data_IF_749349793471
#
_entry.id   IF_749349793471
#
_cell.length_a   1.000
_cell.length_b   1.000
_cell.length_c   1.000
_cell.angle_alpha   90.00
_cell.angle_beta   90.00
_cell.angle_gamma   90.00
#
_symmetry.space_group_name_H-M   'P 1'
#
loop_
_entity.id
_entity.type
_entity.pdbx_description
1 polymer ?
#
# COMPACT_ATOMS: atom_id res chain seq x y z
N UNK A 1 18.71 7.04 -7.47
CA UNK A 1 17.12 6.38 -7.06
C UNK A 1 16.14 6.81 -7.11
N UNK A 2 15.20 6.65 -7.67
CA UNK A 2 13.74 7.70 -8.04
C UNK A 2 12.94 6.46 -7.06
N UNK A 3 11.71 7.79 -6.70
CA UNK A 3 10.76 6.62 -5.92
C UNK A 3 9.73 6.55 -6.69
N UNK A 4 8.44 5.62 -6.96
CA UNK A 4 7.82 5.26 -7.48
C UNK A 4 6.67 5.25 -6.69
N UNK A 5 5.52 5.98 -6.93
CA UNK A 5 4.31 5.78 -6.34
C UNK A 5 3.08 5.56 -7.11
N UNK A 6 2.25 4.20 -6.86
CA UNK A 6 1.12 4.00 -7.28
C UNK A 6 0.11 3.97 -6.53
N UNK A 7 -1.21 4.65 -7.26
CA UNK A 7 -2.45 4.56 -6.37
C UNK A 7 -3.23 3.67 -6.56
N UNK A 8 -4.49 3.57 -5.67
CA UNK A 8 -5.50 1.86 -5.69
C UNK A 8 -6.15 1.73 -7.58
N UNK A 9 -5.95 3.02 -8.03
CA UNK A 9 -6.22 2.45 -9.63
C UNK A 9 -5.30 1.71 -10.15
N UNK A 10 -4.20 2.44 -9.98
CA UNK A 10 -2.64 1.39 -10.48
C UNK A 10 -2.42 0.20 -10.03
N UNK A 11 -2.83 -0.65 -9.19
CA UNK A 11 -3.02 -1.36 -8.87
C UNK A 11 -4.58 -2.22 -8.44
N UNK A 12 -5.38 -1.92 -8.78
CA UNK A 12 -6.82 -2.05 -8.74
C UNK A 12 -7.24 -3.07 -9.21
N UNK A 13 -6.69 -4.36 -10.50
CA UNK A 13 -7.02 -5.68 -10.65
C UNK A 13 -5.70 -6.60 -10.97
N UNK A 14 -5.44 -7.53 -10.95
CA UNK A 14 -4.76 -8.20 -11.56
C UNK A 14 -3.60 -7.70 -12.20
N UNK A 15 -4.02 -7.76 -13.85
CA UNK A 15 -3.50 -7.05 -14.74
C UNK A 15 -2.97 -5.48 -14.78
N UNK A 16 -2.99 -4.75 -14.14
CA UNK A 16 -2.55 -3.61 -13.51
C UNK A 16 -1.82 -3.60 -12.38
N UNK A 17 -1.43 -4.49 -11.74
CA UNK A 17 -0.37 -5.11 -11.01
C UNK A 17 0.35 -5.47 -12.27
N UNK A 18 0.29 -6.19 -12.94
CA UNK A 18 0.99 -6.75 -14.14
C UNK A 18 1.79 -5.71 -14.78
N UNK A 19 0.72 -4.80 -15.15
CA UNK A 19 1.43 -3.80 -15.95
C UNK A 19 2.10 -2.55 -15.05
N UNK A 20 2.46 -2.76 -13.73
CA UNK A 20 3.31 -1.84 -13.07
C UNK A 20 4.66 -2.43 -12.58
N UNK A 21 4.01 -3.93 -12.83
CA UNK A 21 5.64 -4.89 -12.60
C UNK A 21 6.33 -4.65 -13.86
N UNK A 22 5.91 -4.50 -15.04
CA UNK A 22 6.51 -4.40 -16.54
C UNK A 22 6.99 -3.34 -16.29
N UNK A 23 6.49 -1.93 -16.02
CA UNK A 23 6.64 -0.54 -15.78
C UNK A 23 7.94 -0.36 -15.16
N UNK A 24 8.07 -0.93 -14.23
CA UNK A 24 8.98 -0.80 -12.49
C UNK A 24 10.15 -1.56 -13.22
N UNK A 25 10.24 -2.36 -14.20
CA UNK A 25 11.04 -3.68 -14.57
C UNK A 25 11.95 -3.46 -15.47
N UNK A 26 11.08 -1.70 -16.28
CA UNK A 26 11.68 -1.68 -17.65
C UNK A 26 13.03 -0.81 -17.83
N UNK A 27 13.81 -0.70 -17.23
CA UNK A 27 15.05 -0.81 -16.63
C UNK A 27 16.11 -1.09 -15.64
N UNK A 28 17.48 -0.87 -15.60
CA UNK A 28 17.75 -1.65 -14.23
C UNK A 28 18.72 -0.31 -13.41
N UNK A 29 17.31 1.10 -13.58
CA UNK A 29 17.76 2.03 -12.30
C UNK A 29 17.03 1.36 -10.97
N UNK A 30 18.18 1.65 -9.93
CA UNK A 30 17.43 1.25 -8.64
C UNK A 30 16.19 2.32 -7.85
N UNK A 31 14.97 1.37 -7.65
CA UNK A 31 14.07 1.96 -7.47
C UNK A 31 13.48 1.91 -6.25
N UNK A 32 12.46 2.89 -5.43
CA UNK A 32 11.91 2.42 -4.25
C UNK A 32 10.16 2.76 -4.70
N UNK A 33 9.24 1.78 -4.53
CA UNK A 33 8.05 1.53 -5.30
C UNK A 33 6.95 1.22 -3.95
N UNK A 34 6.16 2.30 -4.24
CA UNK A 34 5.23 2.66 -2.61
C UNK A 34 3.83 2.75 -3.54
N UNK A 35 3.22 2.11 -2.44
CA UNK A 35 1.79 1.26 -3.15
C UNK A 35 0.94 1.44 -2.00
N UNK A 36 -0.24 2.11 -2.89
CA UNK A 36 -1.60 1.90 -1.85
C UNK A 36 -2.21 0.92 -1.68
N UNK A 37 -3.40 0.74 -1.11
CA UNK A 37 -4.38 -0.61 -1.20
C UNK A 37 -4.73 -0.69 -2.36
N UNK A 38 -6.03 -1.47 -2.60
CA UNK A 38 -6.07 -1.28 -3.99
C UNK A 38 -7.41 -0.87 -4.45
N UNK A 39 -7.88 -0.46 -5.42
CA UNK A 39 -9.52 0.69 -5.62
C UNK A 39 -10.38 -0.46 -5.11
N UNK A 40 -10.84 0.59 -4.22
CA UNK A 40 -12.20 0.44 -3.42
C UNK A 40 -11.86 -0.38 -2.33
N UNK A 41 -10.61 -0.83 -1.70
CA UNK A 41 -9.89 -1.83 -0.37
C UNK A 41 -10.23 -0.79 0.97
N UNK A 42 -9.66 0.18 0.65
CA UNK A 42 -9.53 1.19 2.24
C UNK A 42 -11.31 1.09 2.62
N UNK A 43 -11.92 1.95 1.09
CA UNK A 43 -13.63 2.16 2.09
C UNK A 43 -13.86 1.04 2.33
N UNK A 44 -13.78 -0.29 1.75
CA UNK A 44 -13.91 -1.53 2.17
C UNK A 44 -14.00 -1.45 3.67
N UNK A 45 -12.54 -1.81 4.14
CA UNK A 45 -12.23 -1.26 5.01
C UNK A 45 -12.27 -0.84 6.22
N UNK A 46 -13.09 0.64 5.70
CA UNK A 46 -13.80 1.95 6.76
C UNK A 46 -15.25 1.30 6.76
N UNK A 47 -15.95 0.55 5.91
CA UNK A 47 -16.78 0.30 6.11
C UNK A 47 -17.31 -0.35 7.25
N UNK A 48 -16.26 -2.05 7.03
CA UNK A 48 -16.19 -2.93 8.04
C UNK A 48 -16.24 -2.24 9.34
N UNK A 49 -15.24 -1.34 9.61
CA UNK A 49 -15.02 -0.43 10.95
C UNK A 49 -16.20 0.12 11.00
N UNK A 50 -17.08 0.93 10.81
CA UNK A 50 -17.99 1.21 10.94
C UNK A 50 -19.25 -0.18 11.46
N UNK A 51 -19.37 -1.34 10.78
CA UNK A 51 -19.72 -2.21 11.37
C UNK A 51 -19.57 -2.56 12.68
N UNK A 52 -18.13 -2.44 13.31
CA UNK A 52 -17.64 -2.92 14.75
C UNK A 52 -18.00 -1.51 15.27
N UNK A 53 -18.04 -0.74 14.66
CA UNK A 53 -18.52 0.70 15.80
C UNK A 53 -19.62 0.69 16.23
N UNK A 54 -20.71 0.17 15.59
CA UNK A 54 -22.29 -0.34 15.36
C UNK A 54 -22.60 -1.65 16.12
N UNK A 55 -21.38 -1.84 16.89
CA UNK A 55 -21.40 -3.51 17.13
C UNK A 55 -21.97 -4.56 16.32
N UNK A 56 -22.47 -4.36 15.16
CA UNK A 56 -22.80 -5.15 14.35
C UNK A 56 -21.80 -6.36 13.20
N UNK A 57 -21.30 -7.02 14.41
CA UNK A 57 -20.21 -8.08 14.02
C UNK A 57 -20.66 -9.29 13.09
N UNK A 58 -21.73 -9.43 12.60
CA UNK A 58 -22.47 -10.20 11.75
C UNK A 58 -22.30 -9.36 9.77
N UNK A 59 -22.34 -8.29 10.44
CA UNK A 59 -22.22 -7.41 9.12
C UNK A 59 -20.92 -6.96 8.80
N UNK A 60 -20.46 -6.61 9.69
CA UNK A 60 -18.43 -7.04 9.65
C UNK A 60 -18.01 -7.74 9.11
N UNK A 61 -18.37 -8.93 9.67
CA UNK A 61 -17.73 -10.55 9.20
C UNK A 61 -18.43 -10.91 7.84
N UNK A 62 -19.57 -10.48 7.39
CA UNK A 62 -20.18 -10.29 6.08
C UNK A 62 -19.20 -10.01 5.04
N UNK A 63 -19.51 -8.57 5.11
CA UNK A 63 -18.65 -7.63 3.98
C UNK A 63 -17.08 -8.36 4.07
N UNK A 64 -16.06 -8.36 5.44
CA UNK A 64 -14.61 -8.97 5.87
C UNK A 64 -14.76 -10.24 4.82
N UNK A 65 -16.20 -11.41 4.42
CA UNK A 65 -15.42 -12.09 3.39
C UNK A 65 -15.84 -12.21 2.20
N UNK A 66 -16.77 -11.00 1.99
CA UNK A 66 -17.13 -10.35 0.47
C UNK A 66 -16.18 -9.68 -0.09
N UNK A 67 -14.73 -9.13 0.48
CA UNK A 67 -13.82 -8.62 0.63
C UNK A 67 -12.60 -9.77 0.18
N UNK A 68 -12.51 -10.71 0.89
CA UNK A 68 -11.73 -11.75 0.86
C UNK A 68 -12.22 -12.67 -0.31
N UNK A 69 -13.45 -12.47 -0.91
CA UNK A 69 -13.71 -13.35 -2.30
C UNK A 69 -13.41 -12.51 -3.52
N UNK A 70 -13.04 -11.39 -3.43
CA UNK A 70 -12.54 -10.50 -4.47
C UNK A 70 -11.53 -10.24 -4.59
N UNK A 71 -10.45 -10.83 -3.76
CA UNK A 71 -8.76 -10.84 -3.34
C UNK A 71 -8.85 -12.31 -3.95
N UNK A 72 -9.41 -13.53 -3.81
CA UNK A 72 -9.79 -14.65 -4.29
C UNK A 72 -9.39 -14.74 -5.91
N UNK A 73 -10.49 -13.39 -6.15
CA UNK A 73 -10.48 -13.65 -8.05
C UNK A 73 -9.03 -12.85 -8.27
N UNK A 74 -8.74 -11.90 -7.50
CA UNK A 74 -7.41 -10.99 -8.19
C UNK A 74 -5.92 -12.14 -7.73
N UNK A 75 -5.95 -13.22 -7.20
CA UNK A 75 -4.85 -14.07 -7.20
C UNK A 75 -5.22 -15.27 -7.86
N UNK A 76 -6.13 -15.50 -8.61
CA UNK A 76 -6.26 -16.23 -9.43
C UNK A 76 -6.00 -15.56 -11.11
N UNK A 77 -6.31 -14.25 -10.98
CA UNK A 77 -5.72 -13.36 -12.40
C UNK A 77 -4.36 -13.07 -12.33
N UNK A 78 -3.84 -13.34 -10.79
CA UNK A 78 -2.38 -12.50 -10.82
C UNK A 78 -1.26 -13.29 -10.74
N UNK A 79 -1.51 -14.78 -10.76
CA UNK A 79 -0.15 -15.43 -10.06
C UNK A 79 -0.83 -16.96 -11.59
N UNK A 80 0.25 -17.39 -11.87
CA UNK A 80 0.77 -18.16 -12.86
C UNK A 80 0.51 -20.14 -12.36
N UNK A 81 1.54 -19.72 -11.20
CA UNK A 81 1.96 -20.82 -10.65
C UNK A 81 0.82 -21.06 -9.48
N UNK A 82 0.63 -22.33 -9.61
CA UNK A 82 -0.04 -22.83 -8.33
C UNK A 82 0.06 -23.06 -6.79
N UNK A 83 1.74 -23.20 -6.80
CA UNK A 83 2.34 -22.90 -5.67
C UNK A 83 2.54 -21.61 -4.96
N UNK A 84 2.87 -20.42 -5.93
CA UNK A 84 2.63 -19.32 -5.56
C UNK A 84 1.25 -18.50 -5.45
N UNK A 85 0.36 -19.55 -5.91
CA UNK A 85 -1.33 -19.11 -5.27
C UNK A 85 -1.45 -19.69 -3.87
N UNK A 86 -1.01 -20.69 -3.96
CA UNK A 86 -1.49 -21.70 -2.35
C UNK A 86 -0.66 -20.05 -1.38
N UNK A 87 0.37 -19.52 -1.94
CA UNK A 87 1.12 -19.21 -0.94
C UNK A 87 0.08 -17.47 -0.53
N UNK A 88 -0.45 -17.13 -1.75
CA UNK A 88 -0.70 -15.97 -2.23
C UNK A 88 -2.26 -15.96 -1.25
N UNK A 89 -2.67 -17.35 -0.85
CA UNK A 89 -4.05 -17.69 -0.45
C UNK A 89 -4.01 -17.86 0.57
N UNK A 90 -2.83 -17.70 1.24
CA UNK A 90 -2.35 -18.25 2.56
C UNK A 90 -1.97 -16.87 3.09
N UNK A 91 -1.41 -15.92 2.49
CA UNK A 91 -1.35 -14.45 3.29
C UNK A 91 -2.42 -13.89 2.83
N UNK A 92 -3.25 -13.99 1.81
CA UNK A 92 -4.34 -13.32 2.06
C UNK A 92 -5.56 -13.59 3.12
N UNK A 93 -5.56 -15.22 3.49
CA UNK A 93 -6.24 -15.27 4.54
C UNK A 93 -5.98 -14.84 5.78
N UNK A 94 -4.33 -14.78 6.01
CA UNK A 94 -3.82 -14.31 7.47
C UNK A 94 -4.41 -13.01 7.55
N UNK A 95 -4.20 -12.15 6.74
CA UNK A 95 -4.76 -10.80 6.73
C UNK A 95 -5.84 -10.70 6.68
N UNK A 96 -7.07 -11.20 6.13
CA UNK A 96 -8.75 -11.18 6.53
C UNK A 96 -8.64 -11.89 7.86
N UNK A 97 -7.78 -12.72 8.74
CA UNK A 97 -8.04 -13.10 9.86
C UNK A 97 -7.68 -11.86 11.07
N UNK A 98 -6.93 -11.49 10.66
CA UNK A 98 -6.39 -10.09 11.21
C UNK A 98 -7.68 -9.35 11.84
N UNK A 99 -8.86 -9.01 10.47
CA UNK A 99 -9.55 -8.33 10.35
C UNK A 99 -10.53 -9.20 11.61
N UNK A 100 -10.99 -10.18 10.95
CA UNK A 100 -11.58 -10.81 11.87
C UNK A 100 -11.83 -10.98 13.12
N UNK A 101 -10.23 -11.02 13.74
CA UNK A 101 -9.72 -10.76 15.01
C UNK A 101 -10.48 -9.90 16.12
N UNK A 102 -10.80 -8.31 15.46
CA UNK A 102 -11.25 -7.31 15.97
C UNK A 102 -12.61 -7.32 15.89
N UNK A 103 -13.44 -8.56 16.05
CA UNK A 103 -14.57 -8.88 16.63
C UNK A 103 -15.03 -9.63 17.92
N UNK A 104 -13.27 -9.73 18.62
CA UNK A 104 -13.40 -10.00 19.64
C UNK A 104 -13.54 -9.82 20.83
N UNK A 105 -13.28 -8.23 20.79
CA UNK A 105 -12.87 -7.01 21.18
C UNK A 105 -13.89 -5.98 21.54
N UNK A 106 -13.31 -4.88 22.38
CA UNK A 106 -13.96 -3.72 22.09
C UNK A 106 -13.65 -2.92 21.08
N UNK A 107 -13.67 -2.31 19.64
CA UNK A 107 -13.55 -1.97 18.43
C UNK A 107 -13.59 -0.26 18.69
N UNK A 108 -12.40 -0.04 19.31
CA UNK A 108 -11.92 1.44 19.13
C UNK A 108 -10.96 2.16 17.89
N UNK A 109 -10.48 3.05 17.95
CA UNK A 109 -9.62 4.08 16.85
C UNK A 109 -8.43 2.76 16.76
N UNK A 110 -7.90 2.53 17.61
CA UNK A 110 -6.22 1.46 17.36
C UNK A 110 -6.84 0.15 16.45
N UNK A 111 -8.18 -0.35 17.00
CA UNK A 111 -8.46 -1.46 16.30
C UNK A 111 -8.49 -0.98 15.15
N UNK A 112 -9.44 0.17 14.58
CA UNK A 112 -9.44 0.91 13.32
C UNK A 112 -7.85 0.85 12.38
N UNK A 113 -7.30 1.13 13.07
CA UNK A 113 -5.91 1.54 12.69
C UNK A 113 -5.27 0.40 11.92
N UNK A 114 -5.21 -0.76 12.51
CA UNK A 114 -5.18 -2.06 12.62
C UNK A 114 -6.00 -2.79 11.20
N UNK A 115 -7.26 -2.46 10.99
CA UNK A 115 -7.94 -3.08 9.86
C UNK A 115 -7.68 -2.30 8.55
N UNK A 116 -7.53 -1.21 8.53
CA UNK A 116 -7.42 0.17 7.44
C UNK A 116 -6.29 -0.16 6.65
N UNK A 117 -4.68 -0.36 8.01
CA UNK A 117 -3.80 -1.00 7.29
C UNK A 117 -3.18 -2.43 6.76
N UNK A 118 -4.58 -3.03 6.65
CA UNK A 118 -4.48 -4.37 5.86
C UNK A 118 -5.11 -4.25 4.74
N UNK A 119 -5.36 -2.88 4.11
CA UNK A 119 -5.57 -2.66 2.62
C UNK A 119 -3.88 -2.56 1.73
N UNK A 120 -2.83 -1.98 2.44
CA UNK A 120 -1.69 -1.56 1.93
C UNK A 120 -0.80 -3.00 1.97
N UNK A 121 -0.69 -3.23 3.25
CA UNK A 121 0.02 -4.48 3.49
C UNK A 121 -0.40 -5.73 2.43
N UNK A 122 -1.67 -6.17 2.06
CA UNK A 122 -2.15 -6.86 1.34
C UNK A 122 -1.92 -6.52 -0.10
N UNK A 123 -2.16 -5.46 -0.74
CA UNK A 123 -2.11 -5.45 -1.94
C UNK A 123 0.30 -5.42 -2.02
N UNK A 124 1.05 -5.00 -1.38
CA UNK A 124 2.15 -4.97 -1.14
C UNK A 124 2.94 -6.36 -1.21
N UNK A 125 2.80 -6.97 -0.41
CA UNK A 125 2.36 -8.66 -0.01
C UNK A 125 1.96 -9.51 -1.27
N UNK A 126 0.93 -9.21 -1.79
CA UNK A 126 0.67 -10.07 -3.04
C UNK A 126 1.66 -9.55 -4.22
N UNK A 127 2.42 -8.37 -4.48
CA UNK A 127 2.35 -7.50 -5.47
C UNK A 127 4.24 -7.98 -5.08
N UNK A 128 4.75 -8.12 -4.26
CA UNK A 128 5.84 -8.71 -4.16
C UNK A 128 6.18 -10.03 -4.25
N UNK A 129 5.29 -10.93 -4.17
CA UNK A 129 5.24 -12.16 -4.03
C UNK A 129 4.80 -12.62 -5.83
N UNK A 130 4.36 -11.95 -6.40
CA UNK A 130 4.05 -11.19 -8.09
C UNK A 130 5.69 -11.15 -8.71
N UNK A 131 6.35 -10.58 -8.00
CA UNK A 131 7.72 -9.96 -8.76
C UNK A 131 8.98 -11.36 -8.30
N UNK A 132 8.62 -11.88 -7.64
CA UNK A 132 9.11 -13.14 -7.27
C UNK A 132 8.79 -14.13 -8.09
N UNK A 133 7.45 -14.61 -8.21
CA UNK A 133 7.31 -15.27 -9.32
C UNK A 133 7.83 -15.18 -10.73
N UNK A 134 8.23 -13.54 -11.08
CA UNK A 134 8.49 -13.45 -12.46
C UNK A 134 10.30 -13.20 -12.51
N UNK A 135 10.81 -13.66 -11.15
CA UNK A 135 12.17 -13.49 -11.27
C UNK A 135 12.54 -12.31 -11.05
N UNK A 136 12.22 -11.23 -11.10
CA UNK A 136 12.46 -9.53 -10.43
C UNK A 136 13.22 -9.71 -9.06
N UNK A 137 14.40 -9.13 -9.48
CA UNK A 137 15.54 -8.63 -8.42
C UNK A 137 14.38 -7.72 -7.50
N UNK A 138 13.85 -7.78 -6.73
CA UNK A 138 12.87 -7.18 -5.91
C UNK A 138 12.73 -7.64 -4.21
N UNK A 139 12.42 -6.83 -3.23
CA UNK A 139 12.28 -6.92 -2.24
C UNK A 139 11.50 -6.39 -1.61
N UNK A 140 10.49 -6.49 -0.55
CA UNK A 140 9.52 -5.99 0.39
C UNK A 140 10.07 -5.24 1.65
N UNK A 141 10.01 -3.92 1.42
CA UNK A 141 10.45 -2.94 2.73
C UNK A 141 9.32 -2.64 3.43
N UNK A 142 8.72 -3.38 5.46
CA UNK A 142 7.82 -3.07 5.40
C UNK A 142 8.12 -1.36 6.12
N UNK A 143 6.92 -0.48 5.77
CA UNK A 143 6.75 0.68 6.26
C UNK A 143 6.89 0.76 7.54
N UNK A 144 6.05 0.09 8.45
CA UNK A 144 5.96 -0.05 9.58
C UNK A 144 7.38 0.01 10.81
N UNK A 145 8.03 -0.17 10.04
CA UNK A 145 9.65 -0.24 10.26
C UNK A 145 10.37 0.59 10.50
N UNK A 146 10.25 1.96 9.67
CA UNK A 146 10.99 3.37 9.19
C UNK A 146 9.78 4.42 9.37
N UNK A 147 8.74 4.30 9.32
CA UNK A 147 7.66 5.32 8.77
C UNK A 147 6.99 5.46 10.06
N UNK A 148 7.50 7.21 10.55
CA UNK A 148 6.65 7.30 12.05
C UNK A 148 6.36 8.68 12.56
N UNK A 149 5.96 9.00 12.89
CA UNK A 149 4.91 10.53 13.27
C UNK A 149 5.61 10.42 15.00
N UNK A 150 5.19 11.89 14.99
CA UNK A 150 5.44 12.38 16.33
C UNK A 150 4.13 12.17 17.47
N UNK A 151 4.02 13.21 18.53
CA UNK A 151 2.61 13.18 19.06
C UNK A 151 1.64 14.68 19.05
N UNK A 152 2.70 15.09 17.76
CA UNK A 152 1.52 16.17 16.82
C UNK A 152 0.81 15.73 15.44
N UNK A 153 1.51 14.14 15.18
CA UNK A 153 0.88 14.04 14.24
C UNK A 153 2.05 14.08 12.75
N UNK A 154 3.52 14.54 13.12
CA UNK A 154 4.49 14.92 12.33
C UNK A 154 5.44 14.22 12.10
N UNK A 155 6.07 13.83 10.81
CA UNK A 155 6.59 13.35 10.44
C UNK A 155 8.07 13.39 11.12
N UNK A 156 8.34 12.08 11.87
CA UNK A 156 9.93 12.25 12.62
C UNK A 156 10.74 12.07 10.89
N UNK A 157 10.92 13.16 10.44
CA UNK A 157 12.14 12.70 9.20
C UNK A 157 13.42 12.78 9.75
N UNK A 158 14.23 12.76 10.64
CA UNK A 158 14.89 11.88 10.85
C UNK A 158 15.27 10.69 11.05
N UNK A 159 14.24 10.18 11.73
CA UNK A 159 14.01 9.21 12.21
C UNK A 159 13.53 7.76 10.89
N UNK A 160 12.61 8.77 10.05
CA UNK A 160 12.46 7.98 8.86
C UNK A 160 13.74 8.02 7.64
N UNK A 161 14.71 8.33 8.10
CA UNK A 161 15.91 8.63 7.01
C UNK A 161 16.73 7.31 7.62
N UNK A 162 17.38 7.52 9.33
CA UNK A 162 18.03 6.86 9.52
C UNK A 162 17.72 5.41 9.46
N UNK A 163 16.23 4.84 9.84
CA UNK A 163 15.95 3.51 9.75
C UNK A 163 15.51 2.83 8.04
N UNK A 164 15.13 3.65 7.36
CA UNK A 164 14.94 3.54 6.03
C UNK A 164 16.34 2.86 5.16
N UNK A 165 17.52 4.11 5.43
CA UNK A 165 18.77 4.13 4.87
C UNK A 165 19.70 2.31 5.97
N UNK A 166 19.36 2.53 6.95
CA UNK A 166 19.48 1.21 7.66
C UNK A 166 19.19 -0.35 6.75
N UNK A 167 17.60 0.00 6.70
CA UNK A 167 16.88 -1.14 5.90
C UNK A 167 17.54 -1.43 4.50
N UNK A 168 17.97 -0.55 3.58
CA UNK A 168 18.14 -0.39 2.78
C UNK A 168 19.64 -0.98 2.39
N UNK A 169 20.37 -0.93 3.57
CA UNK A 169 21.84 -1.35 3.53
C UNK A 169 21.79 -2.36 3.81
N UNK A 170 20.52 -3.14 4.91
CA UNK A 170 20.91 -4.58 4.96
C UNK A 170 20.22 -5.60 3.89
N UNK A 171 19.22 -4.79 2.53
CA UNK A 171 18.87 -5.09 2.15
C UNK A 171 19.69 -4.88 0.60
N UNK A 172 21.17 -4.98 0.83
CA UNK A 172 22.01 -4.62 -0.38
C UNK A 172 21.93 -5.50 -1.61
N UNK A 173 21.68 -5.14 -2.68
CA UNK A 173 21.81 -5.72 -4.15
C UNK A 173 20.34 -5.75 -4.72
N UNK A 174 19.58 -5.29 -4.15
CA UNK A 174 18.27 -5.69 -5.02
C UNK A 174 18.33 -4.22 -5.76
N UNK A 175 17.29 -4.54 -6.81
CA UNK A 175 17.07 -3.44 -7.50
C UNK A 175 15.54 -2.55 -7.56
N UNK A 176 14.70 -3.12 -6.75
CA UNK A 176 13.04 -2.85 -6.59
C UNK A 176 12.70 -3.22 -5.49
N UNK A 177 12.68 -1.97 -4.51
CA UNK A 177 12.40 -2.07 -3.20
C UNK A 177 10.89 -1.41 -3.52
N UNK A 178 9.86 -2.97 -2.67
CA UNK A 178 8.48 -2.37 -2.90
C UNK A 178 8.00 -1.78 -1.11
N UNK A 179 7.27 -1.11 -0.87
CA UNK A 179 7.09 -0.52 0.47
C UNK A 179 5.24 -0.14 0.53
N UNK A 180 4.63 0.14 1.55
CA UNK A 180 3.21 0.37 1.74
C UNK A 180 3.77 2.01 1.96
N UNK A 181 2.35 2.70 0.68
CA UNK A 181 1.88 3.69 1.34
C UNK A 181 1.17 4.01 2.56
N UNK A 182 0.87 5.35 2.82
CA UNK A 182 0.08 5.65 3.65
C UNK A 182 0.11 5.14 5.49
N UNK A 183 0.70 3.88 5.36
CA UNK A 183 0.85 3.44 6.94
C UNK A 183 2.02 3.67 7.61
N UNK A 184 1.73 4.12 9.18
CA UNK A 184 3.35 4.37 9.54
C UNK A 184 3.09 3.70 11.16
N UNK A 185 4.08 4.73 11.73
CA UNK A 185 3.57 4.26 13.37
C UNK A 185 3.49 5.35 14.09
N UNK A 186 2.68 5.30 14.96
CA UNK A 186 2.58 6.89 16.27
C UNK A 186 3.78 6.84 16.94
N UNK A 187 3.40 7.96 17.79
CA UNK A 187 4.92 8.13 18.85
C UNK A 187 4.75 6.77 19.82
N UNK A 188 3.65 5.97 19.81
CA UNK A 188 3.50 4.92 21.06
C UNK A 188 4.08 3.19 20.22
N UNK A 189 4.31 3.76 19.81
CA UNK A 189 4.90 2.51 18.13
C UNK A 189 3.70 1.81 17.69
N UNK A 190 1.98 1.86 18.02
CA UNK A 190 1.07 1.14 17.22
C UNK A 190 1.04 1.93 15.71
N UNK A 191 0.60 1.21 15.23
CA UNK A 191 -0.27 1.25 13.85
C UNK A 191 -1.36 2.63 13.59
N UNK A 192 -0.44 3.44 12.84
CA UNK A 192 -1.71 4.43 12.50
C UNK A 192 -1.35 5.09 10.91
N UNK A 193 -1.64 6.16 10.58
CA UNK A 193 -1.24 6.36 9.55
C UNK A 193 -1.56 8.47 9.06
N UNK A 194 -0.66 7.76 7.72
CA UNK A 194 -0.84 9.77 7.41
C UNK A 194 -1.71 10.44 6.98
N UNK A 195 -2.86 9.87 7.31
CA UNK A 195 -4.46 10.65 6.63
C UNK A 195 -4.53 10.85 5.27
N UNK A 196 -5.93 11.02 4.40
CA UNK A 196 -5.67 11.11 3.26
C UNK A 196 -4.91 11.70 2.46
N UNK A 197 -4.26 11.16 1.30
CA UNK A 197 -3.37 11.29 0.48
C UNK A 197 -1.93 10.88 0.81
N UNK A 198 -2.12 9.99 2.14
CA UNK A 198 -1.00 9.29 3.06
C UNK A 198 0.29 9.05 2.24
N UNK A 199 -0.69 8.07 0.87
CA UNK A 199 0.63 7.33 -0.01
C UNK A 199 1.47 8.15 -0.73
N UNK A 200 1.13 9.18 -1.51
CA UNK A 200 1.79 10.20 -1.82
C UNK A 200 2.49 11.19 -1.24
N UNK A 201 2.17 11.03 0.12
CA UNK A 201 2.95 11.74 1.16
C UNK A 201 4.29 10.77 1.51
N UNK A 202 3.82 9.38 1.52
CA UNK A 202 4.85 8.20 2.25
C UNK A 202 5.95 8.43 0.66
N UNK A 203 5.52 8.83 -0.61
CA UNK A 203 6.70 8.76 -1.22
C UNK A 203 7.61 10.12 -1.25
N UNK A 204 7.19 11.21 -0.95
CA UNK A 204 7.70 11.89 -0.56
C UNK A 204 8.79 12.14 0.21
N UNK A 205 8.13 11.85 1.80
CA UNK A 205 8.78 11.33 2.85
C UNK A 205 10.44 10.35 2.46
N UNK A 206 10.14 8.97 1.75
CA UNK A 206 10.90 8.29 1.58
C UNK A 206 11.60 8.70 0.24
N UNK A 207 10.83 9.99 -0.62
CA UNK A 207 12.18 10.72 -1.39
C UNK A 207 13.04 11.63 -1.01
N UNK A 208 12.62 12.41 0.43
CA UNK A 208 13.76 12.83 1.06
C UNK A 208 14.93 12.57 2.06
N UNK A 209 14.03 11.35 2.80
CA UNK A 209 15.05 10.12 3.20
C UNK A 209 16.08 9.95 2.53
N UNK A 210 15.65 9.47 1.42
CA UNK A 210 17.18 8.56 0.66
C UNK A 210 17.57 9.87 -0.48
N UNK A 211 17.16 11.03 -0.24
CA UNK A 211 17.78 12.06 -1.64
C UNK A 211 17.61 11.62 -2.74
N UNK A 212 16.17 11.01 -3.38
CA UNK A 212 15.97 10.47 -4.23
C UNK A 212 16.21 11.95 -5.56
N UNK A 213 16.54 10.93 -6.45
CA UNK A 213 16.86 12.03 -7.88
C UNK A 213 15.14 12.18 -8.69
N UNK A 214 14.36 11.71 -8.13
CA UNK A 214 13.13 11.83 -8.94
C UNK A 214 11.85 11.36 -7.82
N UNK A 215 11.23 11.98 -7.71
CA UNK A 215 9.83 11.37 -7.29
C UNK A 215 8.19 10.79 -8.09
N UNK A 216 8.09 9.91 -8.52
CA UNK A 216 7.18 9.78 -9.49
C UNK A 216 5.79 9.15 -9.21
N UNK A 217 4.84 10.11 -9.37
CA UNK A 217 3.90 9.93 -8.88
C UNK A 217 2.35 9.62 -10.01
N UNK A 218 2.25 7.94 -10.02
CA UNK A 218 1.34 7.45 -11.10
C UNK A 218 -0.19 7.15 -10.32
N UNK A 219 -0.91 7.95 -11.37
CA UNK A 219 -2.40 8.32 -11.33
C UNK A 219 -3.04 8.34 -12.65
N UNK A 220 -4.45 7.93 -12.32
CA UNK A 220 -5.35 7.54 -13.27
C UNK A 220 -5.65 8.96 -14.46
N UNK A 221 -4.78 9.63 -14.40
CA UNK A 221 -4.97 11.16 -15.04
C UNK A 221 -3.60 12.11 -15.93
N UNK A 222 -3.66 12.60 -16.62
CA UNK A 222 -2.23 12.71 -17.29
C UNK A 222 -1.57 14.23 -16.51
N UNK A 223 -1.14 13.69 -15.25
CA UNK A 223 -0.30 14.71 -14.61
C UNK A 223 -1.59 15.76 -13.98
N UNK A 224 -0.70 17.31 -13.57
CA UNK A 224 -1.97 18.00 -12.76
C UNK A 224 -2.77 18.80 -13.87
N UNK A 225 -3.97 19.06 -13.63
CA UNK A 225 -4.91 19.73 -14.54
C UNK A 225 -5.10 20.98 -14.10
N UNK A 226 -5.62 21.86 -14.79
CA UNK A 226 -5.60 23.02 -14.57
C UNK A 226 -7.24 23.31 -13.63
N UNK A 227 -7.95 22.13 -13.79
CA UNK A 227 -9.10 22.17 -12.70
C UNK A 227 -9.38 20.56 -12.60
N UNK A 228 -10.59 20.15 -11.90
CA UNK A 228 -10.38 18.84 -11.55
C UNK A 228 -11.26 18.53 -12.56
N UNK A 229 -10.63 17.30 -13.45
CA UNK A 229 -11.27 16.90 -14.62
C UNK A 229 -12.74 15.88 -15.00
N UNK A 230 -12.95 15.48 -13.18
CA UNK A 230 -14.56 15.23 -13.11
C UNK A 230 -15.52 16.25 -12.72
N UNK A 231 -15.03 17.25 -12.70
CA UNK A 231 -15.99 18.66 -12.11
C UNK A 231 -16.22 19.23 -13.39
N UNK A 232 -15.33 20.14 -14.07
CA UNK A 232 -14.87 20.81 -14.82
C UNK A 232 -14.49 19.94 -16.79
N UNK A 233 -15.37 20.03 -17.33
CA UNK A 233 -14.90 19.35 -18.89
C UNK A 233 -13.74 20.12 -19.16
N UNK A 234 -13.00 19.17 -20.59
CA UNK A 234 -12.12 19.67 -21.27
C UNK A 234 -10.81 20.58 -20.52
N UNK A 235 -10.42 20.17 -19.39
CA UNK A 235 -9.28 20.21 -18.92
C UNK A 235 -8.04 20.28 -19.62
N UNK A 236 -7.40 20.43 -19.04
CA UNK A 236 -5.90 20.45 -19.82
C UNK A 236 -4.55 20.03 -18.44
N UNK A 237 -4.04 19.40 -18.99
CA UNK A 237 -2.58 19.64 -18.08
C UNK A 237 -1.85 20.35 -18.34
N UNK A 238 -1.16 20.47 -17.02
CA UNK A 238 -0.46 22.37 -16.48
C UNK A 238 0.98 21.64 -17.08
N UNK A 239 1.51 22.05 -18.42
CA UNK A 239 2.71 21.67 -18.88
C UNK A 239 3.84 21.90 -17.79
N UNK A 240 4.64 21.69 -17.41
CA UNK A 240 6.17 22.86 -16.90
C UNK A 240 6.98 22.80 -17.55
#
# INVERSE_FOLDING_TARGET
>A
MKVLKFGGTSVGTAERMKSVAELINSDNEQKIVVLSAMSGTTNSLVEISDYFYKQNKSGALEKTNALEEKYADVIEGLFSNEKTKEKATEICHQIFQEIRAQAKGVFTLFEEKIVLAQGELLSTQLFQLYLEEQNVNSTLIPALDYMRIDKKNEPETRFIAENLNEILKEKEGYNIYVTQGYICRNFYGEIDNLQRGGSDYTASLVGAAIVASEIQIWTDIDGMHNNDPRIVENTKPVPT
#
